data_IF_121528240672
#
_entry.id   IF_121528240672
#
_cell.length_a   1.000
_cell.length_b   1.000
_cell.length_c   1.000
_cell.angle_alpha   90.00
_cell.angle_beta   90.00
_cell.angle_gamma   90.00
#
_symmetry.space_group_name_H-M   'P 1'
#
loop_
_entity.id
_entity.type
_entity.pdbx_description
1 polymer ?
#
# COMPACT_ATOMS: atom_id res chain seq x y z
N UNK A 1 7.34 52.27 0.18
CA UNK A 1 7.29 50.41 0.46
C UNK A 1 8.39 49.34 -0.22
N UNK A 2 9.36 48.53 0.37
CA UNK A 2 10.22 48.45 -0.32
C UNK A 2 9.18 46.78 -0.70
N UNK A 3 9.83 46.20 -2.07
CA UNK A 3 8.97 45.19 -2.56
C UNK A 3 10.31 44.27 -2.20
N UNK A 4 9.95 43.55 -1.43
CA UNK A 4 10.92 42.39 -0.56
C UNK A 4 11.06 41.60 -2.26
N UNK A 5 12.06 41.08 -2.73
CA UNK A 5 12.49 40.56 -3.87
C UNK A 5 11.98 39.07 -3.41
N UNK A 6 10.79 38.41 -3.74
CA UNK A 6 10.50 36.83 -3.79
C UNK A 6 11.66 36.12 -4.78
N UNK A 7 12.72 35.71 -3.82
CA UNK A 7 13.52 34.65 -4.60
C UNK A 7 12.89 33.55 -5.32
N UNK A 8 12.70 33.31 -6.30
CA UNK A 8 12.14 32.13 -6.87
C UNK A 8 12.44 31.33 -6.18
N UNK A 9 12.10 30.13 -5.25
CA UNK A 9 13.21 28.91 -4.98
C UNK A 9 12.66 27.99 -6.34
N UNK A 10 14.30 27.98 -6.75
CA UNK A 10 14.12 26.93 -8.00
C UNK A 10 14.70 25.45 -7.09
N UNK A 11 13.97 24.58 -7.91
CA UNK A 11 13.86 23.27 -7.28
C UNK A 11 15.19 22.66 -7.39
N UNK A 12 15.61 22.15 -5.90
CA UNK A 12 17.35 21.60 -5.69
C UNK A 12 17.25 20.42 -6.39
N UNK A 13 18.25 20.49 -7.67
CA UNK A 13 18.39 19.11 -8.58
C UNK A 13 19.25 18.59 -7.70
N UNK A 14 18.78 17.32 -7.21
CA UNK A 14 19.23 16.29 -6.39
C UNK A 14 19.89 15.20 -7.02
N UNK A 15 21.28 15.25 -6.92
CA UNK A 15 22.64 14.33 -7.90
C UNK A 15 21.69 12.51 -7.57
N UNK A 16 23.22 12.03 -8.16
CA UNK A 16 22.99 10.47 -7.98
C UNK A 16 22.93 9.63 -6.47
N UNK A 17 24.55 10.73 -6.07
CA UNK A 17 24.64 10.18 -4.85
C UNK A 17 23.87 10.22 -3.55
N UNK A 18 22.58 11.22 -3.66
CA UNK A 18 21.30 11.62 -3.48
C UNK A 18 20.69 10.42 -3.20
N UNK A 19 20.67 9.83 -3.89
CA UNK A 19 19.47 8.81 -4.54
C UNK A 19 20.17 7.68 -4.42
N UNK A 20 21.28 7.23 -3.98
CA UNK A 20 22.25 6.40 -3.75
C UNK A 20 21.90 5.82 -2.09
N UNK A 21 22.22 7.33 -1.36
CA UNK A 21 21.96 7.23 -0.02
C UNK A 21 20.43 7.28 0.16
N UNK A 22 19.58 7.44 -0.36
CA UNK A 22 18.15 7.56 -0.19
C UNK A 22 18.17 5.99 -0.08
N UNK A 23 18.06 4.97 -1.26
CA UNK A 23 17.78 3.90 -1.16
C UNK A 23 18.45 3.54 -0.07
N UNK A 24 19.56 3.41 0.27
CA UNK A 24 20.60 2.90 1.44
C UNK A 24 19.43 2.93 2.61
N UNK A 25 19.43 4.37 2.91
CA UNK A 25 18.64 5.05 3.97
C UNK A 25 16.99 4.16 4.45
N UNK A 26 16.36 3.69 3.23
CA UNK A 26 15.42 2.87 3.15
C UNK A 26 15.24 1.08 2.94
N UNK A 27 16.52 1.12 2.86
CA UNK A 27 16.71 -0.56 3.50
C UNK A 27 17.17 -0.69 4.78
N UNK A 28 17.56 0.20 5.43
CA UNK A 28 18.00 0.45 6.99
C UNK A 28 16.65 0.04 7.83
N UNK A 29 16.97 0.07 9.34
CA UNK A 29 15.97 -0.06 10.50
C UNK A 29 15.34 1.52 10.36
N UNK A 30 14.23 1.75 10.02
CA UNK A 30 13.96 3.32 10.28
C UNK A 30 12.38 3.41 10.42
N UNK A 31 11.71 4.56 10.70
CA UNK A 31 10.30 4.68 10.71
C UNK A 31 9.63 4.86 9.41
N UNK A 32 8.66 4.05 8.97
CA UNK A 32 8.46 3.73 7.44
C UNK A 32 7.53 5.11 7.18
N UNK A 33 7.50 6.01 6.13
CA UNK A 33 6.58 6.40 5.60
C UNK A 33 5.53 5.59 5.03
N UNK A 34 4.38 5.57 5.48
CA UNK A 34 3.15 4.95 4.18
C UNK A 34 2.26 6.40 3.82
N UNK A 35 1.70 5.94 2.97
CA UNK A 35 0.75 6.59 2.00
C UNK A 35 -0.29 6.44 1.01
N UNK A 36 -1.19 6.88 0.83
CA UNK A 36 -2.06 6.46 -0.54
C UNK A 36 -2.24 7.37 -1.29
N UNK A 37 -2.35 7.06 -2.38
CA UNK A 37 -2.53 7.98 -3.70
C UNK A 37 -3.11 7.88 -4.53
N UNK A 38 -4.27 8.99 -4.70
CA UNK A 38 -5.27 8.83 -5.96
C UNK A 38 -5.47 9.76 -6.98
N UNK A 39 -6.18 9.22 -7.77
CA UNK A 39 -5.66 10.03 -8.86
C UNK A 39 -4.98 9.80 -9.85
N UNK A 40 -4.00 8.98 -9.63
CA UNK A 40 -2.71 8.75 -10.63
C UNK A 40 -2.93 8.20 -12.23
N UNK A 41 -2.60 9.14 -12.66
CA UNK A 41 -2.68 9.03 -14.52
C UNK A 41 -1.43 9.03 -14.92
N UNK A 42 -0.56 9.64 -14.03
CA UNK A 42 1.12 9.30 -15.27
C UNK A 42 0.77 10.08 -16.85
N UNK A 43 -0.10 11.75 -16.77
CA UNK A 43 -0.36 12.02 -17.95
C UNK A 43 -1.16 13.69 -17.48
N UNK A 44 -0.44 14.23 -19.08
CA UNK A 44 -0.72 15.42 -18.36
C UNK A 44 -0.20 16.38 -17.78
N UNK A 45 -0.28 17.87 -17.94
CA UNK A 45 0.80 18.56 -17.17
C UNK A 45 0.96 18.78 -15.67
N UNK A 46 -0.25 18.29 -14.88
CA UNK A 46 -0.58 18.41 -13.53
C UNK A 46 0.54 17.74 -12.96
N UNK A 47 1.42 18.50 -11.80
CA UNK A 47 2.22 17.26 -11.40
C UNK A 47 1.88 16.58 -9.83
N UNK A 48 0.81 16.53 -9.90
CA UNK A 48 -0.31 16.00 -8.61
C UNK A 48 -0.72 14.23 -9.56
N UNK A 49 -0.92 13.55 -10.36
CA UNK A 49 -1.05 12.98 -11.19
C UNK A 49 -0.23 11.64 -11.42
N UNK A 50 1.06 12.55 -10.72
CA UNK A 50 2.03 11.50 -11.20
C UNK A 50 3.11 10.70 -9.42
N UNK A 51 3.47 9.69 -10.04
CA UNK A 51 3.79 8.87 -8.48
C UNK A 51 5.38 9.75 -8.43
N UNK A 52 6.19 10.07 -9.39
CA UNK A 52 7.43 10.59 -9.50
C UNK A 52 7.89 11.98 -8.85
N UNK A 53 6.67 12.60 -8.52
CA UNK A 53 5.79 13.71 -7.96
C UNK A 53 5.93 13.80 -6.51
N UNK A 54 5.65 12.83 -5.57
CA UNK A 54 5.85 12.42 -4.53
C UNK A 54 6.98 12.77 -4.04
N UNK A 55 7.03 13.01 -2.47
CA UNK A 55 8.12 13.27 -1.60
C UNK A 55 9.04 11.80 -2.05
N UNK A 56 10.28 12.36 -2.01
CA UNK A 56 11.19 10.93 -2.20
C UNK A 56 11.04 10.03 -1.29
N UNK A 57 11.20 10.69 0.27
CA UNK A 57 11.05 10.26 1.16
C UNK A 57 10.25 9.08 1.73
N UNK A 58 8.84 9.14 0.84
CA UNK A 58 7.92 8.21 0.71
C UNK A 58 8.19 6.80 0.84
N UNK A 59 8.56 5.67 2.21
CA UNK A 59 8.83 4.13 1.57
C UNK A 59 7.63 3.72 1.01
N UNK A 60 6.80 3.62 1.48
CA UNK A 60 5.81 2.86 0.97
C UNK A 60 4.45 3.59 0.68
N UNK A 61 4.14 3.44 -0.85
CA UNK A 61 3.12 4.09 -1.61
C UNK A 61 2.12 3.44 -1.89
N UNK A 62 0.72 3.25 -1.83
CA UNK A 62 -0.53 2.32 -1.92
C UNK A 62 -1.36 2.86 -2.97
N UNK A 63 -1.66 2.61 -3.93
CA UNK A 63 -2.39 3.04 -5.35
C UNK A 63 -3.82 2.67 -5.07
N UNK A 64 -4.71 3.79 -4.71
CA UNK A 64 -5.49 4.46 -4.49
C UNK A 64 -6.60 4.50 -5.86
N UNK A 65 -7.78 3.66 -5.50
CA UNK A 65 -8.76 3.34 -7.25
C UNK A 65 -8.19 2.87 -8.23
N UNK A 66 -7.79 2.98 -9.46
CA UNK A 66 -7.79 2.51 -10.79
C UNK A 66 -6.22 1.85 -10.56
N UNK A 67 -6.16 0.32 -10.00
CA UNK A 67 -4.68 -0.14 -10.24
C UNK A 67 -4.47 -0.77 -11.37
N UNK A 68 -5.44 -1.85 -11.92
CA UNK A 68 -5.46 -2.21 -12.74
C UNK A 68 -5.47 -1.47 -14.41
N UNK A 69 -5.30 -2.43 -15.69
CA UNK A 69 -5.48 -1.76 -16.94
C UNK A 69 -4.18 -0.43 -17.44
N UNK A 70 -2.83 -0.75 -16.60
CA UNK A 70 -2.51 0.41 -16.40
C UNK A 70 -1.61 1.16 -17.79
N UNK A 71 -1.43 1.99 -18.21
CA UNK A 71 -1.01 2.90 -19.21
C UNK A 71 0.69 2.29 -19.43
N UNK A 72 1.27 2.51 -20.56
CA UNK A 72 2.68 2.71 -20.64
C UNK A 72 3.50 3.64 -19.90
N UNK A 73 2.71 4.74 -19.89
CA UNK A 73 3.04 5.69 -18.88
C UNK A 73 3.05 5.70 -17.23
N UNK A 74 2.19 4.91 -17.06
CA UNK A 74 1.78 4.50 -15.67
C UNK A 74 3.10 3.50 -15.31
N UNK A 75 3.04 2.52 -16.52
CA UNK A 75 3.97 1.80 -15.89
C UNK A 75 5.51 2.10 -15.62
N UNK A 76 6.00 3.36 -16.11
CA UNK A 76 7.35 3.55 -16.14
C UNK A 76 7.33 4.81 -14.98
N UNK A 77 6.31 5.51 -14.65
CA UNK A 77 6.29 6.01 -13.68
C UNK A 77 6.40 5.55 -12.41
N UNK A 78 5.75 4.14 -12.25
CA UNK A 78 5.69 3.31 -11.39
C UNK A 78 7.38 2.78 -11.23
N UNK A 79 7.90 2.12 -12.32
CA UNK A 79 9.08 1.73 -12.38
C UNK A 79 9.86 2.70 -12.02
N UNK A 80 10.31 4.05 -12.22
CA UNK A 80 10.97 5.58 -11.82
C UNK A 80 11.21 5.34 -10.37
N UNK A 81 9.80 5.21 -9.89
CA UNK A 81 10.00 5.71 -8.07
C UNK A 81 10.44 4.64 -7.43
N UNK A 82 10.50 3.09 -7.77
CA UNK A 82 11.11 2.02 -7.28
C UNK A 82 12.18 2.13 -7.40
N UNK A 83 12.79 2.21 -8.87
CA UNK A 83 14.36 2.30 -9.08
C UNK A 83 15.51 3.55 -8.53
N UNK A 84 14.67 4.96 -8.57
CA UNK A 84 15.40 6.31 -8.41
C UNK A 84 14.87 6.28 -6.65
N UNK A 85 14.07 6.33 -6.30
CA UNK A 85 13.83 6.72 -4.95
C UNK A 85 14.02 5.44 -4.33
N UNK A 86 13.48 4.27 -4.47
CA UNK A 86 13.76 2.93 -3.47
C UNK A 86 12.09 2.59 -2.84
N UNK A 87 11.20 3.56 -3.81
CA UNK A 87 9.91 3.51 -2.57
C UNK A 87 9.22 2.23 -3.33
N UNK A 88 8.63 1.57 -2.29
CA UNK A 88 7.83 0.36 -2.66
C UNK A 88 6.45 1.17 -3.22
N UNK A 89 5.92 0.38 -4.32
CA UNK A 89 4.67 0.88 -4.66
C UNK A 89 3.20 -0.14 -4.28
N UNK A 90 2.24 -0.58 -3.51
CA UNK A 90 1.11 -1.00 -3.72
C UNK A 90 -0.17 -0.87 -4.20
N UNK A 91 -0.95 -1.49 -4.70
CA UNK A 91 -2.29 -0.99 -4.64
C UNK A 91 -3.26 -1.92 -3.56
N UNK A 92 -4.49 -1.04 -3.74
CA UNK A 92 -5.83 -1.16 -2.45
C UNK A 92 -6.61 -1.97 -3.13
N UNK A 93 -6.93 -2.96 -2.56
CA UNK A 93 -8.70 -3.51 -3.07
C UNK A 93 -9.05 -3.40 -1.61
N UNK A 94 -10.29 -3.43 -1.73
CA UNK A 94 -11.43 -3.59 -0.47
C UNK A 94 -11.75 -4.72 -0.55
N UNK A 95 -11.33 -4.92 0.35
CA UNK A 95 -11.54 -6.60 1.29
C UNK A 95 -12.80 -7.28 1.75
N UNK A 96 -14.11 -6.82 0.92
CA UNK A 96 -15.38 -6.83 2.09
C UNK A 96 -15.66 -8.38 1.11
N UNK A 97 -15.77 -8.49 -0.12
CA UNK A 97 -16.82 -9.49 -0.77
C UNK A 97 -15.91 -9.75 -2.36
N UNK A 98 -16.26 -10.95 -2.78
CA UNK A 98 -15.37 -11.38 -3.91
C UNK A 98 -15.18 -10.38 -5.31
N UNK A 99 -16.19 -9.91 -5.33
CA UNK A 99 -16.46 -8.40 -6.38
C UNK A 99 -15.56 -7.54 -6.10
N UNK A 100 -14.96 -7.61 -4.94
CA UNK A 100 -13.86 -6.59 -5.24
C UNK A 100 -12.53 -6.69 -5.53
N UNK A 101 -11.99 -7.83 -6.18
CA UNK A 101 -11.42 -8.70 -6.62
C UNK A 101 -11.12 -8.78 -8.15
N UNK A 102 -10.28 -9.27 -8.73
CA UNK A 102 -9.82 -9.62 -9.79
C UNK A 102 -10.89 -10.69 -10.35
N UNK A 103 -10.97 -10.46 -11.59
CA UNK A 103 -11.95 -12.05 -11.82
C UNK A 103 -13.47 -11.97 -11.70
N UNK A 104 -14.28 -13.02 -11.97
CA UNK A 104 -15.57 -12.95 -11.72
C UNK A 104 -15.74 -14.53 -10.47
N UNK A 105 -15.36 -14.02 -9.65
CA UNK A 105 -15.80 -15.46 -8.44
C UNK A 105 -16.75 -15.02 -7.52
N UNK A 106 -17.59 -16.50 -7.68
CA UNK A 106 -19.39 -16.21 -6.86
C UNK A 106 -18.31 -15.91 -5.56
N UNK A 107 -19.18 -15.26 -4.71
CA UNK A 107 -18.97 -14.91 -3.17
C UNK A 107 -18.83 -16.06 -2.25
N UNK A 108 -17.88 -17.41 -2.15
CA UNK A 108 -18.03 -18.50 -1.02
C UNK A 108 -16.72 -18.65 -1.02
N UNK A 109 -16.35 -19.21 0.16
CA UNK A 109 -15.24 -19.08 1.06
C UNK A 109 -13.95 -20.02 0.41
N UNK A 110 -14.35 -21.00 -0.55
CA UNK A 110 -13.95 -22.12 -1.43
C UNK A 110 -13.14 -21.24 -2.68
N UNK A 111 -13.61 -20.50 -2.69
CA UNK A 111 -12.73 -19.33 -4.35
C UNK A 111 -11.32 -18.05 -3.52
N UNK A 112 -11.67 -17.99 -2.42
CA UNK A 112 -10.49 -17.53 -1.69
C UNK A 112 -9.03 -17.91 -2.20
N UNK A 113 -8.62 -18.99 -2.65
CA UNK A 113 -7.26 -19.94 -2.82
C UNK A 113 -7.17 -19.01 -4.78
N UNK A 114 -8.06 -19.08 -5.08
CA UNK A 114 -8.48 -18.60 -6.65
C UNK A 114 -8.72 -17.08 -7.04
N UNK A 115 -9.21 -16.26 -5.88
CA UNK A 115 -9.02 -14.69 -5.60
C UNK A 115 -7.56 -14.49 -5.52
N UNK A 116 -6.74 -15.44 -4.28
CA UNK A 116 -5.60 -14.79 -4.03
C UNK A 116 -4.74 -14.93 -5.28
N UNK A 117 -4.49 -15.79 -5.65
CA UNK A 117 -3.82 -16.72 -7.13
C UNK A 117 -4.18 -15.48 -8.27
N UNK A 118 -5.20 -14.68 -8.33
CA UNK A 118 -5.69 -13.65 -9.35
C UNK A 118 -4.96 -12.25 -8.98
N UNK A 119 -4.99 -11.78 -7.51
CA UNK A 119 -4.68 -10.96 -7.24
C UNK A 119 -2.73 -10.53 -7.47
N UNK A 120 -2.20 -11.99 -6.89
CA UNK A 120 -1.07 -12.18 -7.21
C UNK A 120 -0.38 -11.29 -8.24
N UNK A 121 -1.29 -12.45 -9.44
CA UNK A 121 -1.12 -12.43 -11.11
C UNK A 121 -0.95 -11.11 -11.35
N UNK A 122 -1.68 -10.07 -10.82
CA UNK A 122 -1.75 -8.99 -10.75
C UNK A 122 -0.71 -7.82 -10.22
N UNK A 123 0.02 -8.27 -8.98
CA UNK A 123 1.13 -8.38 -8.14
C UNK A 123 2.12 -7.83 -9.33
N UNK A 124 2.55 -9.32 -10.27
CA UNK A 124 3.36 -9.49 -10.58
C UNK A 124 3.54 -8.62 -12.30
N UNK A 125 1.92 -8.73 -13.10
CA UNK A 125 1.82 -8.18 -14.37
C UNK A 125 2.69 -6.83 -14.45
N UNK A 126 1.69 -6.28 -13.14
CA UNK A 126 1.81 -4.95 -13.42
C UNK A 126 3.10 -4.14 -12.79
N UNK A 127 3.89 -5.14 -12.24
CA UNK A 127 5.29 -4.77 -11.45
C UNK A 127 4.92 -4.05 -10.34
N UNK A 128 3.68 -4.48 -9.44
CA UNK A 128 3.63 -3.69 -8.15
C UNK A 128 4.52 -4.47 -7.18
N UNK A 129 5.22 -3.91 -5.86
CA UNK A 129 5.96 -4.46 -4.79
C UNK A 129 5.06 -5.12 -4.31
N UNK A 130 3.80 -5.10 -4.01
CA UNK A 130 2.44 -5.67 -3.27
C UNK A 130 1.62 -5.47 -3.10
N UNK A 131 0.64 -6.20 -2.08
CA UNK A 131 -1.11 -5.45 -2.24
C UNK A 131 -1.46 -4.39 -0.66
N UNK A 132 -2.35 -3.82 -0.66
CA UNK A 132 -2.52 -3.35 0.09
C UNK A 132 -4.09 -3.43 0.46
N UNK A 133 -4.62 -4.39 1.41
CA UNK A 133 -5.96 -4.99 1.54
C UNK A 133 -6.75 -3.81 2.76
N UNK A 134 -7.39 -3.07 2.61
CA UNK A 134 -8.48 -2.09 3.26
C UNK A 134 -9.86 -3.00 3.78
N UNK A 135 -9.50 -3.56 4.94
CA UNK A 135 -10.32 -4.10 5.91
C UNK A 135 -11.47 -3.87 6.74
N UNK A 136 -12.50 -2.97 5.77
CA UNK A 136 -13.23 -2.22 6.55
C UNK A 136 -15.17 -3.14 6.45
N UNK A 137 -15.21 -4.05 6.80
CA UNK A 137 -15.87 -5.24 6.63
C UNK A 137 -17.09 -5.00 8.12
N UNK A 138 -17.82 -5.10 7.00
CA UNK A 138 -19.15 -5.55 7.55
C UNK A 138 -19.74 -6.68 8.11
N UNK A 139 -20.98 -7.04 8.70
CA UNK A 139 -21.22 -8.30 9.51
C UNK A 139 -21.53 -9.13 8.26
N UNK A 140 -22.33 -8.96 6.77
CA UNK A 140 -22.74 -9.46 5.91
C UNK A 140 -21.28 -10.25 5.48
N UNK A 141 -20.22 -9.26 4.69
CA UNK A 141 -19.09 -9.48 4.33
C UNK A 141 -18.47 -10.68 4.45
N UNK A 142 -17.73 -11.53 2.93
CA UNK A 142 -17.90 -13.14 3.08
C UNK A 142 -16.45 -12.72 4.25
N UNK A 143 -15.22 -11.44 3.56
CA UNK A 143 -14.15 -11.46 4.91
C UNK A 143 -14.09 -10.85 6.21
N UNK A 144 -15.25 -11.04 6.45
CA UNK A 144 -15.86 -9.98 7.68
C UNK A 144 -15.62 -11.18 9.07
N UNK A 145 -15.23 -12.48 8.36
CA UNK A 145 -14.81 -14.05 9.23
C UNK A 145 -13.71 -13.84 9.03
N UNK A 146 -12.91 -13.98 10.33
CA UNK A 146 -11.83 -13.75 10.53
C UNK A 146 -11.24 -14.90 9.77
N UNK A 147 -11.50 -16.55 10.34
CA UNK A 147 -10.96 -17.48 9.08
C UNK A 147 -10.58 -17.12 7.42
N UNK A 148 -11.96 -16.47 7.22
CA UNK A 148 -11.47 -16.21 5.54
C UNK A 148 -10.73 -15.08 5.29
N UNK A 149 -10.18 -14.27 5.91
CA UNK A 149 -9.38 -13.12 5.88
C UNK A 149 -7.80 -14.08 6.20
N UNK A 150 -7.98 -14.87 7.01
CA UNK A 150 -6.60 -15.29 7.56
C UNK A 150 -6.34 -16.48 6.33
N UNK A 151 -7.10 -16.85 5.92
CA UNK A 151 -7.21 -17.77 4.54
C UNK A 151 -6.79 -16.91 3.14
N UNK A 152 -7.03 -16.02 3.34
CA UNK A 152 -6.59 -15.12 1.97
C UNK A 152 -5.44 -14.61 2.49
N UNK A 153 -4.87 -14.10 3.47
CA UNK A 153 -3.50 -13.67 3.96
C UNK A 153 -2.50 -14.79 3.57
N UNK A 154 -2.98 -15.74 4.17
CA UNK A 154 -2.15 -17.24 3.79
C UNK A 154 -1.70 -17.23 2.23
N UNK A 155 -2.92 -17.84 1.41
CA UNK A 155 -2.77 -17.65 0.11
C UNK A 155 -1.96 -17.24 -0.65
N UNK A 156 -2.37 -15.51 -0.51
CA UNK A 156 -1.43 -14.46 -0.47
C UNK A 156 0.27 -14.72 -0.60
N UNK A 157 0.49 -14.86 0.95
CA UNK A 157 1.76 -15.37 0.73
C UNK A 157 2.47 -16.37 0.03
N UNK A 158 1.76 -17.41 0.01
CA UNK A 158 1.88 -18.54 -0.83
C UNK A 158 2.25 -18.09 -2.18
N UNK A 159 1.29 -17.07 -2.66
CA UNK A 159 1.50 -17.16 -4.08
C UNK A 159 2.21 -15.70 -4.41
N UNK A 160 2.74 -14.84 -3.24
CA UNK A 160 3.34 -13.63 -3.94
C UNK A 160 4.66 -14.11 -3.55
N UNK A 161 5.55 -15.03 -2.35
CA UNK A 161 6.70 -14.98 -1.51
C UNK A 161 6.94 -14.24 -1.05
N UNK A 162 8.22 -14.42 -0.33
CA UNK A 162 8.22 -13.10 0.42
C UNK A 162 8.98 -12.18 0.60
N UNK A 163 8.85 -11.77 -0.65
CA UNK A 163 9.88 -10.25 -1.74
C UNK A 163 8.83 -9.32 -1.36
N UNK A 164 7.84 -9.99 -1.94
CA UNK A 164 6.37 -9.15 -1.97
C UNK A 164 5.26 -8.56 -0.65
N UNK A 165 5.60 -7.50 -0.44
CA UNK A 165 4.82 -6.72 0.84
C UNK A 165 3.05 -6.80 0.65
N UNK A 166 2.80 -7.15 1.94
CA UNK A 166 1.07 -7.82 2.00
C UNK A 166 0.57 -6.68 3.46
N UNK A 167 0.24 -6.01 3.31
CA UNK A 167 -0.64 -4.73 4.19
C UNK A 167 -1.79 -4.95 3.82
N UNK A 168 -2.02 -4.65 5.35
CA UNK A 168 -3.93 -4.67 5.88
C UNK A 168 -4.07 -3.36 6.73
N UNK A 169 -4.90 -2.61 6.21
CA UNK A 169 -5.04 -1.32 6.69
C UNK A 169 -7.06 -1.53 7.41
N UNK A 170 -7.36 -0.48 7.56
CA UNK A 170 -9.20 -0.53 8.39
C UNK A 170 -8.88 -1.32 10.02
N UNK A 171 -9.58 -2.00 9.99
CA UNK A 171 -10.13 -2.71 11.14
C UNK A 171 -9.10 -3.71 11.41
N UNK A 172 -7.71 -3.48 11.51
CA UNK A 172 -6.68 -4.31 11.81
C UNK A 172 -7.10 -5.25 13.09
N UNK A 173 -7.41 -4.62 14.36
CA UNK A 173 -8.43 -5.93 15.37
C UNK A 173 -9.07 -6.98 15.02
N UNK A 174 -9.35 -6.84 13.85
CA UNK A 174 -10.18 -7.86 13.30
C UNK A 174 -9.46 -9.32 12.33
N UNK A 175 -7.92 -8.87 12.17
CA UNK A 175 -7.43 -9.73 11.75
C UNK A 175 -6.36 -11.05 12.87
N UNK A 176 -6.30 -11.94 12.67
CA UNK A 176 -6.16 -13.35 13.72
C UNK A 176 -4.46 -12.74 13.56
N UNK A 177 -3.94 -13.80 14.60
CA UNK A 177 -2.49 -13.82 15.14
C UNK A 177 -2.13 -14.86 14.30
N UNK A 178 -2.49 -15.32 13.59
CA UNK A 178 -2.20 -16.44 12.14
C UNK A 178 -2.40 -15.77 10.93
N UNK A 179 -3.39 -14.59 10.99
CA UNK A 179 -3.35 -13.92 9.60
C UNK A 179 -2.03 -13.16 9.53
N UNK A 180 -1.50 -12.54 10.96
CA UNK A 180 -0.38 -11.39 10.83
C UNK A 180 1.20 -11.83 10.40
N UNK A 181 1.10 -13.24 10.99
CA UNK A 181 2.25 -13.98 10.33
C UNK A 181 2.60 -14.08 8.87
N UNK A 182 1.58 -14.06 8.31
CA UNK A 182 1.32 -13.86 6.32
C UNK A 182 1.50 -12.28 6.14
N UNK A 183 1.63 -11.16 6.97
CA UNK A 183 1.07 -9.76 6.40
C UNK A 183 2.34 -9.05 6.74
N UNK A 184 3.09 -8.25 5.91
CA UNK A 184 3.76 -7.15 6.52
C UNK A 184 3.37 -5.99 7.30
N UNK A 185 3.10 -5.10 7.04
CA UNK A 185 2.09 -4.24 7.95
C UNK A 185 1.01 -4.26 8.43
N UNK A 186 0.29 -3.58 9.64
CA UNK A 186 -0.73 -3.24 9.63
C UNK A 186 -1.28 -1.79 9.99
N UNK A 187 -1.61 -1.34 9.36
CA UNK A 187 -2.20 0.31 9.35
C UNK A 187 -3.57 0.57 9.89
N UNK A 188 -3.81 1.02 11.02
CA UNK A 188 -4.71 1.77 11.32
C UNK A 188 -4.56 2.76 11.22
N UNK A 189 -6.32 2.85 10.49
CA UNK A 189 -7.34 4.10 9.97
C UNK A 189 -7.57 5.02 11.31
N UNK A 190 -6.25 5.89 11.73
CA UNK A 190 -6.78 6.94 12.69
C UNK A 190 -7.53 8.42 12.42
N UNK A 191 -7.68 8.26 11.40
CA UNK A 191 -8.39 9.72 11.16
C UNK A 191 -9.29 10.56 11.89
N UNK A 192 -9.01 11.48 12.44
CA UNK A 192 -9.41 12.59 13.08
C UNK A 192 -8.80 12.02 14.64
N UNK A 193 -8.39 11.02 15.03
CA UNK A 193 -7.63 10.86 16.27
C UNK A 193 -6.56 11.73 16.27
N UNK A 194 -6.75 12.77 17.79
CA UNK A 194 -5.52 13.74 18.47
C UNK A 194 -4.72 13.57 19.12
N UNK A 195 -5.92 12.61 20.22
CA UNK A 195 -5.39 12.84 21.64
C UNK A 195 -4.16 11.09 21.02
N UNK A 196 -3.16 11.53 21.86
CA UNK A 196 -2.08 10.45 22.04
C UNK A 196 -2.77 8.96 22.94
N UNK A 197 -3.11 9.11 23.64
CA UNK A 197 -3.96 7.90 24.36
C UNK A 197 -4.33 7.14 23.61
N UNK A 198 -5.31 7.46 22.73
CA UNK A 198 -6.28 7.12 21.63
C UNK A 198 -5.25 6.31 20.98
N UNK A 199 -4.32 7.11 20.63
CA UNK A 199 -2.94 6.39 19.37
C UNK A 199 -2.32 5.16 19.94
N UNK A 200 -1.96 5.36 21.38
CA UNK A 200 -1.90 4.10 21.80
C UNK A 200 -2.58 3.15 22.56
N UNK A 201 -3.87 3.43 22.51
CA UNK A 201 -4.87 2.03 22.67
C UNK A 201 -4.66 1.48 21.77
N UNK A 202 -5.21 2.04 20.12
CA UNK A 202 -4.95 1.31 18.62
C UNK A 202 -3.77 0.55 18.47
N UNK A 203 -2.44 1.17 18.79
CA UNK A 203 -1.13 0.62 18.89
C UNK A 203 -1.07 -1.33 20.14
N UNK A 204 -1.58 -0.81 20.69
CA UNK A 204 -1.86 -1.87 22.26
C UNK A 204 -2.63 -3.12 22.00
N UNK A 205 -3.65 -2.73 21.33
CA UNK A 205 -4.76 -3.41 20.61
C UNK A 205 -3.99 -5.04 19.76
N UNK A 206 -2.92 -4.23 18.72
CA UNK A 206 -2.62 -5.08 17.87
C UNK A 206 -1.17 -5.64 17.81
N UNK A 207 -0.30 -4.78 18.73
CA UNK A 207 1.35 -4.95 18.88
C UNK A 207 0.92 -5.87 19.73
N UNK A 208 0.41 -7.06 20.89
CA UNK A 208 0.22 -7.95 21.43
C UNK A 208 0.56 -9.02 20.13
N UNK A 209 -0.14 -8.99 18.74
CA UNK A 209 -0.47 -10.30 18.26
C UNK A 209 0.80 -9.88 16.93
N UNK A 210 1.68 -8.73 16.49
CA UNK A 210 2.31 -8.81 15.74
C UNK A 210 3.93 -9.23 16.82
N UNK A 211 4.63 -9.94 16.44
CA UNK A 211 6.48 -10.33 17.06
C UNK A 211 7.15 -9.98 16.25
#
# INVERSE_FOLDING_TARGET
>A
TEIENISLQVPVVKDAQYYENLRAYKKSDHQLAFGWFGGWKAAGTSPVKYLRNLPDSVDVVSIWGTWHSLTQAQMEDLKYVQEVYGTKVTFTIFSHNMSNFPGNFENVAENIPAVAKAVADSVFKYGYDGVDFDHECSSGDLFNKSVNMTTLLREMRANLGEDKLICVDGYIEKITEEGWKHANYAIAQAYGTTAPSSLQYRFNTVSKHIS
#
